data_IF_974894910685
#
_entry.id   IF_974894910685
#
_cell.length_a   1.000
_cell.length_b   1.000
_cell.length_c   1.000
_cell.angle_alpha   90.00
_cell.angle_beta   90.00
_cell.angle_gamma   90.00
#
_symmetry.space_group_name_H-M   'P 1'
#
loop_
_entity.id
_entity.type
_entity.pdbx_description
1 polymer ?
#
# COMPACT_ATOMS: atom_id res chain seq x y z
N UNK A 1 -15.43 -2.43 -17.19
CA UNK A 1 -16.45 -3.33 -17.93
C UNK A 1 -16.81 -4.32 -16.88
N UNK A 2 -17.59 -5.08 -16.85
CA UNK A 2 -18.20 -6.15 -15.98
C UNK A 2 -18.59 -5.92 -14.45
N UNK A 3 -18.07 -5.28 -13.41
CA UNK A 3 -17.41 -4.84 -12.24
C UNK A 3 -18.86 -4.60 -11.32
N UNK A 4 -19.42 -3.51 -11.92
CA UNK A 4 -20.30 -3.45 -11.35
C UNK A 4 -21.77 -4.35 -11.24
N UNK A 5 -22.05 -5.66 -12.23
CA UNK A 5 -22.58 -6.28 -12.31
C UNK A 5 -22.47 -7.64 -11.88
N UNK A 6 -21.56 -7.78 -11.43
CA UNK A 6 -20.85 -9.45 -10.72
C UNK A 6 -22.02 -9.84 -9.71
N UNK A 7 -22.27 -8.72 -8.77
CA UNK A 7 -22.99 -8.98 -7.47
C UNK A 7 -24.28 -9.62 -7.58
N UNK A 8 -24.77 -8.30 -8.64
CA UNK A 8 -26.09 -8.79 -9.35
C UNK A 8 -26.45 -10.65 -9.58
N UNK A 9 -25.32 -10.79 -10.69
CA UNK A 9 -25.13 -12.06 -11.09
C UNK A 9 -25.12 -13.12 -10.25
N UNK A 10 -24.36 -13.20 -8.98
CA UNK A 10 -23.86 -14.28 -7.87
C UNK A 10 -25.47 -14.28 -7.14
N UNK A 11 -25.74 -12.73 -7.05
CA UNK A 11 -27.57 -12.78 -6.22
C UNK A 11 -28.23 -13.55 -6.47
N UNK A 12 -28.45 -13.26 -8.25
CA UNK A 12 -29.34 -14.17 -8.88
C UNK A 12 -29.18 -15.09 -9.28
N UNK A 13 -27.54 -16.06 -9.23
CA UNK A 13 -27.28 -17.44 -9.81
C UNK A 13 -27.50 -18.10 -7.65
N UNK A 14 -27.46 -17.73 -6.91
CA UNK A 14 -27.69 -17.99 -5.63
C UNK A 14 -28.96 -18.20 -5.05
N UNK A 15 -29.93 -17.13 -5.44
CA UNK A 15 -31.23 -17.05 -5.44
C UNK A 15 -31.97 -18.77 -6.80
N UNK A 16 -31.45 -18.58 -7.58
CA UNK A 16 -31.62 -19.81 -8.63
C UNK A 16 -31.48 -21.33 -7.83
N UNK A 17 -30.48 -21.42 -7.57
CA UNK A 17 -29.90 -22.07 -6.86
C UNK A 17 -30.46 -22.94 -5.46
N UNK A 18 -30.68 -21.54 -4.47
CA UNK A 18 -31.62 -22.11 -4.05
C UNK A 18 -32.65 -22.48 -4.28
N UNK A 19 -33.66 -21.58 -5.19
CA UNK A 19 -34.62 -22.25 -5.36
C UNK A 19 -35.08 -23.84 -6.47
N UNK A 20 -33.88 -23.61 -6.86
CA UNK A 20 -34.21 -25.21 -7.69
C UNK A 20 -33.58 -26.66 -6.38
N UNK A 21 -32.97 -26.04 -5.19
CA UNK A 21 -32.71 -27.18 -4.19
C UNK A 21 -33.96 -27.93 -3.79
N UNK A 22 -34.99 -26.93 -3.65
CA UNK A 22 -36.39 -27.70 -3.40
C UNK A 22 -36.78 -28.49 -4.08
N UNK A 23 -36.28 -28.98 -5.73
CA UNK A 23 -36.45 -29.95 -6.78
C UNK A 23 -34.94 -31.13 -6.82
N UNK A 24 -34.27 -30.57 -5.42
CA UNK A 24 -33.13 -31.82 -5.83
C UNK A 24 -31.83 -31.53 -6.29
N UNK A 25 -32.04 -29.98 -7.14
CA UNK A 25 -30.77 -29.46 -7.41
C UNK A 25 -30.58 -28.03 -7.24
N UNK A 26 -29.06 -28.50 -6.41
CA UNK A 26 -28.44 -27.12 -5.78
C UNK A 26 -26.88 -27.08 -6.50
N UNK A 27 -26.59 -26.05 -7.17
CA UNK A 27 -25.39 -25.88 -8.29
C UNK A 27 -24.93 -24.53 -7.76
N UNK A 28 -25.21 -24.05 -6.36
CA UNK A 28 -24.13 -22.80 -6.09
C UNK A 28 -23.16 -23.29 -5.47
N UNK A 29 -22.51 -24.71 -5.58
CA UNK A 29 -21.09 -24.90 -5.25
C UNK A 29 -20.36 -24.69 -6.33
N UNK A 30 -20.83 -25.12 -7.11
CA UNK A 30 -20.26 -25.35 -8.40
C UNK A 30 -20.03 -23.98 -9.27
N UNK A 31 -21.14 -22.81 -9.20
CA UNK A 31 -20.39 -21.34 -9.29
C UNK A 31 -19.82 -20.89 -8.21
N UNK A 32 -19.50 -21.22 -7.27
CA UNK A 32 -18.82 -20.20 -6.45
C UNK A 32 -17.12 -20.45 -6.96
N UNK A 33 -16.36 -20.77 -7.26
CA UNK A 33 -15.03 -21.14 -8.14
C UNK A 33 -15.07 -20.39 -9.23
N UNK A 34 -16.17 -20.32 -10.08
CA UNK A 34 -16.54 -19.19 -11.12
C UNK A 34 -16.45 -18.06 -10.63
N UNK A 35 -17.27 -17.81 -10.26
CA UNK A 35 -17.25 -15.97 -9.75
C UNK A 35 -15.79 -15.65 -9.05
N UNK A 36 -15.29 -16.59 -8.27
CA UNK A 36 -14.10 -16.48 -7.87
C UNK A 36 -13.00 -16.21 -8.19
N UNK A 37 -13.21 -16.68 -9.71
CA UNK A 37 -12.07 -16.66 -10.75
C UNK A 37 -12.08 -15.51 -11.47
N UNK A 38 -13.26 -14.71 -11.30
CA UNK A 38 -13.88 -13.65 -12.43
C UNK A 38 -12.92 -12.52 -11.62
N UNK A 39 -13.66 -12.63 -10.20
CA UNK A 39 -13.50 -11.74 -8.54
C UNK A 39 -11.96 -11.49 -9.20
N UNK A 40 -10.74 -12.87 -9.44
CA UNK A 40 -8.95 -12.68 -8.75
C UNK A 40 -9.05 -12.10 -9.88
N UNK A 41 -10.11 -12.04 -11.24
CA UNK A 41 -8.65 -11.39 -13.19
C UNK A 41 -9.75 -10.37 -12.88
N UNK A 42 -10.57 -9.84 -12.29
CA UNK A 42 -11.48 -8.59 -12.36
C UNK A 42 -10.42 -7.33 -11.41
N UNK A 43 -10.03 -8.16 -10.13
CA UNK A 43 -9.04 -7.46 -9.12
C UNK A 43 -7.71 -7.13 -9.39
N UNK A 44 -7.02 -8.19 -10.38
CA UNK A 44 -5.77 -8.34 -10.99
C UNK A 44 -5.56 -7.10 -12.03
N UNK A 45 -6.67 -7.32 -13.18
CA UNK A 45 -6.79 -5.87 -14.03
C UNK A 45 -7.14 -5.12 -13.22
N UNK A 46 -8.00 -4.63 -12.36
CA UNK A 46 -7.60 -3.23 -11.89
C UNK A 46 -6.87 -2.52 -10.88
N UNK A 47 -5.76 -3.31 -10.28
CA UNK A 47 -4.26 -3.06 -9.69
C UNK A 47 -3.00 -2.81 -10.73
N UNK A 48 -3.22 -3.74 -11.72
CA UNK A 48 -2.56 -3.46 -13.04
C UNK A 48 -2.87 -1.60 -13.53
N UNK A 49 -4.23 -1.54 -14.30
CA UNK A 49 -4.48 -0.28 -14.51
C UNK A 49 -4.27 0.92 -13.21
N UNK A 50 -4.34 0.56 -12.37
CA UNK A 50 -4.24 1.62 -10.80
C UNK A 50 -2.28 1.55 -10.88
N UNK A 51 -1.34 0.39 -11.51
CA UNK A 51 0.19 0.54 -11.68
C UNK A 51 0.22 1.46 -13.25
N UNK A 52 -0.10 0.92 -14.32
CA UNK A 52 0.09 2.10 -15.36
C UNK A 52 -0.65 3.52 -15.28
N UNK A 53 -1.28 4.00 -14.48
CA UNK A 53 -1.88 5.07 -14.08
C UNK A 53 -0.78 5.76 -13.06
N UNK A 54 -0.30 4.97 -12.17
CA UNK A 54 0.95 5.46 -11.59
C UNK A 54 2.58 6.12 -12.16
N UNK A 55 2.66 5.39 -12.80
CA UNK A 55 3.73 5.14 -14.19
C UNK A 55 3.44 6.39 -15.05
N UNK A 56 2.32 6.24 -15.15
CA UNK A 56 2.08 7.94 -16.31
C UNK A 56 1.89 9.21 -15.66
N UNK A 57 1.23 9.41 -14.44
CA UNK A 57 1.50 10.21 -13.41
C UNK A 57 2.98 10.33 -12.92
N UNK A 58 3.83 9.71 -12.50
CA UNK A 58 4.91 9.89 -12.14
C UNK A 58 5.88 10.47 -13.79
N UNK A 59 5.34 9.91 -14.96
CA UNK A 59 6.09 10.43 -16.17
C UNK A 59 5.99 12.01 -16.03
N UNK A 60 4.68 12.63 -15.63
CA UNK A 60 4.38 13.85 -16.01
C UNK A 60 4.55 14.76 -14.33
N UNK A 61 5.16 14.22 -13.27
CA UNK A 61 5.19 14.69 -11.93
C UNK A 61 6.33 15.42 -12.40
N UNK A 62 6.03 16.37 -11.07
CA UNK A 62 7.27 17.79 -11.15
C UNK A 62 8.12 17.69 -9.88
N UNK A 63 8.74 17.65 -9.30
CA UNK A 63 8.80 17.92 -7.83
C UNK A 63 9.15 19.51 -7.78
N UNK A 64 8.06 20.62 -8.28
CA UNK A 64 7.80 21.66 -8.56
C UNK A 64 6.57 22.21 -7.59
N UNK A 65 6.96 22.23 -6.76
CA UNK A 65 6.43 22.87 -5.50
C UNK A 65 5.33 21.74 -4.71
N UNK A 66 5.63 21.85 -2.86
CA UNK A 66 4.76 21.46 -2.02
C UNK A 66 2.96 21.84 -2.40
N UNK A 67 2.54 21.42 -2.37
CA UNK A 67 1.13 21.76 -2.95
C UNK A 67 0.32 23.26 -1.80
N UNK A 68 0.15 24.07 -2.80
CA UNK A 68 -0.24 25.18 -2.53
C UNK A 68 -2.13 25.34 -1.52
N UNK A 69 -1.70 24.33 -0.18
CA UNK A 69 -2.74 24.45 0.52
C UNK A 69 -3.39 25.23 1.01
N UNK A 70 -4.68 26.07 0.17
CA UNK A 70 -5.72 26.87 0.50
C UNK A 70 -5.55 28.15 1.19
N UNK A 71 -4.90 28.80 0.80
CA UNK A 71 -5.40 30.51 0.58
C UNK A 71 -6.30 31.22 0.14
N UNK A 72 -7.44 30.42 0.17
CA UNK A 72 -8.57 30.44 -0.61
C UNK A 72 -10.10 29.93 -0.48
N UNK A 73 -11.20 30.16 0.80
CA UNK A 73 -12.37 29.92 0.61
C UNK A 73 -13.01 29.08 0.44
N UNK A 74 -12.92 27.90 1.61
CA UNK A 74 -14.13 27.55 2.50
C UNK A 74 -13.53 26.01 3.07
N UNK A 75 -14.15 26.25 4.57
CA UNK A 75 -13.46 25.28 5.38
C UNK A 75 -14.71 24.01 5.20
N UNK A 76 -13.65 22.80 4.30
CA UNK A 76 -14.22 21.77 4.56
C UNK A 76 -14.61 21.15 5.75
N UNK A 77 -15.75 20.68 6.80
CA UNK A 77 -15.28 20.28 8.04
C UNK A 77 -14.68 19.32 8.04
N UNK A 78 -13.40 19.35 9.03
CA UNK A 78 -12.62 18.33 9.55
C UNK A 78 -13.87 17.04 9.79
N UNK A 79 -13.83 15.94 8.95
CA UNK A 79 -14.10 14.69 10.49
C UNK A 79 -13.47 14.17 11.12
N UNK A 80 -13.17 14.35 12.79
CA UNK A 80 -12.43 13.97 13.64
C UNK A 80 -12.36 12.59 13.31
N UNK A 81 -11.16 11.76 13.30
CA UNK A 81 -11.22 10.49 13.16
C UNK A 81 -11.73 9.68 14.50
N UNK A 82 -12.54 9.26 13.21
CA UNK A 82 -12.97 8.25 14.94
C UNK A 82 -12.53 6.83 14.61
N UNK A 83 -11.65 5.87 15.94
CA UNK A 83 -11.27 4.70 15.95
C UNK A 83 -12.35 3.81 15.02
N UNK A 84 -11.82 3.31 14.00
CA UNK A 84 -12.64 2.50 13.09
C UNK A 84 -12.96 2.57 11.47
N UNK A 85 -12.96 4.48 11.14
CA UNK A 85 -13.12 4.68 9.72
C UNK A 85 -11.68 4.78 9.12
N UNK A 86 -11.53 3.81 7.78
CA UNK A 86 -10.15 3.47 7.29
C UNK A 86 -10.43 4.86 6.14
N UNK A 87 -10.44 5.92 7.03
CA UNK A 87 -9.72 7.16 6.03
C UNK A 87 -8.01 7.27 5.58
N UNK A 88 -8.17 7.69 3.81
CA UNK A 88 -6.83 7.82 3.35
C UNK A 88 -6.16 8.48 4.11
N UNK A 89 -4.70 8.60 4.50
CA UNK A 89 -3.84 9.10 4.81
C UNK A 89 -3.76 11.18 3.85
N UNK A 90 -4.06 12.12 4.61
CA UNK A 90 -4.61 13.23 3.87
C UNK A 90 -2.75 13.83 3.08
N UNK A 91 -1.86 13.34 3.54
CA UNK A 91 -0.86 13.48 3.82
C UNK A 91 -0.17 13.30 2.07
N UNK A 92 -1.04 11.84 1.34
CA UNK A 92 -1.01 11.57 0.15
C UNK A 92 -1.66 12.26 -1.04
N UNK A 93 -2.46 13.74 -0.32
CA UNK A 93 -2.98 14.23 -1.55
C UNK A 93 -1.91 15.42 -1.74
N UNK A 94 -0.75 15.22 -0.77
CA UNK A 94 0.88 16.49 -1.88
C UNK A 94 1.20 15.80 -2.36
N UNK A 95 1.01 14.49 -2.80
CA UNK A 95 1.98 13.25 -3.87
C UNK A 95 0.67 12.45 -4.37
N UNK A 96 0.44 13.90 -6.02
CA UNK A 96 -0.61 13.24 -6.88
C UNK A 96 -0.06 11.27 -7.41
N UNK A 97 0.65 11.36 -7.94
CA UNK A 97 1.38 9.71 -8.42
C UNK A 97 0.32 8.61 -7.08
N UNK A 98 0.87 8.91 -5.64
CA UNK A 98 0.69 8.16 -4.71
C UNK A 98 -0.71 8.18 -4.06
N UNK A 99 -1.51 9.01 -4.54
CA UNK A 99 -2.95 9.53 -4.14
C UNK A 99 -3.81 8.52 -5.13
N UNK A 100 -3.50 8.55 -6.47
CA UNK A 100 -4.15 7.99 -7.76
C UNK A 100 -3.87 6.58 -7.39
N UNK A 101 -2.69 6.43 -7.27
CA UNK A 101 -2.88 4.41 -7.32
C UNK A 101 -3.31 4.13 -5.43
N UNK A 102 -3.46 4.72 -4.64
CA UNK A 102 -4.38 4.56 -3.86
C UNK A 102 -5.88 4.25 -3.95
N UNK A 103 -5.91 5.20 -4.64
CA UNK A 103 -7.77 5.56 -5.09
C UNK A 103 -7.97 4.77 -6.06
N UNK A 104 -7.03 4.26 -7.13
CA UNK A 104 -7.43 2.84 -7.72
C UNK A 104 -7.54 1.57 -6.79
N UNK A 105 -6.01 1.43 -5.67
CA UNK A 105 -6.49 0.42 -5.18
C UNK A 105 -7.85 0.38 -4.29
N UNK A 106 -8.26 1.22 -3.96
CA UNK A 106 -9.44 1.38 -2.70
C UNK A 106 -10.74 0.87 -3.73
N UNK A 107 -10.77 1.31 -4.80
CA UNK A 107 -11.69 1.38 -5.89
C UNK A 107 -11.81 -0.46 -6.19
N UNK A 108 -10.46 -1.12 -6.34
CA UNK A 108 -10.46 -2.44 -7.05
C UNK A 108 -10.26 -3.43 -5.44
N UNK A 109 -10.92 -3.13 -4.41
CA UNK A 109 -10.62 -3.86 -3.14
C UNK A 109 -12.32 -3.06 -2.74
N UNK A 110 -13.06 -2.34 -2.86
CA UNK A 110 -14.53 -2.21 -2.78
C UNK A 110 -15.26 -3.15 -3.89
N UNK A 111 -14.57 -3.09 -4.96
CA UNK A 111 -15.36 -4.42 -5.83
C UNK A 111 -14.85 -5.45 -5.68
N UNK A 112 -14.10 -6.35 -5.55
CA UNK A 112 -13.80 -7.23 -4.59
C UNK A 112 -14.91 -7.41 -3.51
N UNK A 113 -15.01 -6.92 -2.35
CA UNK A 113 -15.45 -7.33 -1.28
C UNK A 113 -17.07 -7.72 -1.70
N UNK A 114 -17.62 -7.22 -2.76
CA UNK A 114 -18.80 -7.77 -3.32
C UNK A 114 -18.64 -9.67 -3.08
N UNK A 115 -17.89 -10.26 -3.42
CA UNK A 115 -17.40 -11.03 -3.69
C UNK A 115 -15.94 -11.96 -3.71
N UNK A 116 -15.76 -11.50 -2.33
CA UNK A 116 -14.27 -11.86 -1.63
C UNK A 116 -14.71 -12.82 -0.79
N UNK A 117 -14.59 -14.56 -1.45
CA UNK A 117 -13.47 -15.21 -0.57
C UNK A 117 -12.56 -15.48 0.10
N UNK A 118 -12.80 -15.87 1.31
CA UNK A 118 -11.69 -16.09 2.00
C UNK A 118 -10.41 -16.82 1.35
N UNK A 119 -10.81 -17.82 0.82
CA UNK A 119 -9.74 -18.01 -0.45
C UNK A 119 -8.91 -17.43 -1.16
N UNK A 120 -9.41 -16.42 -1.53
CA UNK A 120 -8.78 -15.25 -2.21
C UNK A 120 -7.51 -14.46 -1.53
N UNK A 121 -7.24 -14.65 -0.35
CA UNK A 121 -6.54 -14.34 0.17
C UNK A 121 -4.98 -13.85 0.17
N UNK A 122 -4.81 -14.96 -0.44
CA UNK A 122 -3.25 -15.55 -1.21
C UNK A 122 -3.15 -14.76 -2.57
N UNK A 123 -3.96 -14.74 -3.38
CA UNK A 123 -4.05 -14.60 -4.77
C UNK A 123 -4.28 -12.68 -5.00
N UNK A 124 -4.65 -12.46 -3.75
CA UNK A 124 -4.66 -11.21 -3.83
C UNK A 124 -3.68 -10.15 -2.98
N UNK A 125 -3.28 -11.24 -2.18
CA UNK A 125 -1.96 -10.31 -1.21
C UNK A 125 -0.91 -10.61 -2.55
N UNK A 126 -0.85 -11.48 -3.02
CA UNK A 126 0.16 -11.87 -4.14
C UNK A 126 0.06 -10.70 -5.13
N UNK A 127 -0.96 -10.51 -5.87
CA UNK A 127 -1.14 -9.48 -6.69
C UNK A 127 -0.94 -8.32 -6.48
N UNK A 128 -1.28 -8.19 -4.77
CA UNK A 128 -0.61 -6.72 -4.20
C UNK A 128 0.68 -6.27 -4.10
N UNK A 129 1.06 -7.35 -3.21
CA UNK A 129 2.71 -7.29 -3.56
C UNK A 129 3.33 -7.15 -4.47
N UNK A 130 2.99 -7.83 -5.56
CA UNK A 130 3.78 -7.74 -7.18
C UNK A 130 3.74 -6.32 -7.65
N UNK A 131 2.20 -5.42 -7.74
CA UNK A 131 2.11 -4.17 -7.83
C UNK A 131 2.79 -3.33 -6.83
N UNK A 132 2.92 -3.15 -5.55
CA UNK A 132 3.71 -2.08 -4.81
C UNK A 132 5.60 -2.73 -5.34
N UNK A 133 5.97 -3.98 -5.49
CA UNK A 133 6.99 -4.25 -5.61
C UNK A 133 7.57 -3.44 -7.14
N UNK A 134 6.08 -3.35 -8.43
CA UNK A 134 6.32 -2.78 -9.51
C UNK A 134 6.40 -1.55 -9.13
N UNK A 135 5.74 -0.47 -8.57
CA UNK A 135 5.59 0.74 -8.30
C UNK A 135 6.92 1.59 -7.44
N UNK A 136 7.20 0.45 -6.63
CA UNK A 136 8.94 0.69 -6.09
C UNK A 136 10.04 0.55 -6.94
N UNK A 137 10.06 -0.05 -8.10
CA UNK A 137 10.94 -0.38 -9.24
C UNK A 137 10.39 1.40 -10.01
N UNK A 138 9.45 1.46 -9.88
CA UNK A 138 9.08 2.70 -10.56
C UNK A 138 9.55 3.76 -9.98
N UNK A 139 9.61 3.89 -8.80
CA UNK A 139 10.41 5.05 -7.91
C UNK A 139 11.64 5.04 -8.47
N UNK A 140 12.66 4.04 -7.72
CA UNK A 140 13.45 4.05 -8.08
C UNK A 140 14.25 4.20 -9.34
N UNK A 141 13.75 4.08 -11.03
CA UNK A 141 14.04 4.54 -12.03
C UNK A 141 13.70 5.91 -12.54
N UNK A 142 12.37 6.56 -11.46
CA UNK A 142 12.27 7.66 -11.33
C UNK A 142 13.77 8.56 -10.74
N UNK A 143 13.95 7.78 -9.90
CA UNK A 143 15.07 8.87 -8.61
C UNK A 143 16.32 8.72 -9.30
N UNK A 144 16.87 7.35 -9.92
CA UNK A 144 18.08 7.23 -11.27
C UNK A 144 17.84 8.13 -12.49
N UNK A 145 16.81 9.03 -13.09
CA UNK A 145 16.77 9.42 -14.16
C UNK A 145 17.23 10.96 -13.92
N UNK A 146 16.67 11.75 -12.41
CA UNK A 146 16.58 12.53 -12.05
C UNK A 146 17.47 12.84 -10.85
N UNK A 147 18.37 11.98 -10.42
CA UNK A 147 19.14 12.26 -9.49
C UNK A 147 20.53 13.37 -9.75
N UNK A 148 20.63 13.49 -10.88
CA UNK A 148 21.66 14.18 -11.36
C UNK A 148 21.21 15.73 -11.66
N UNK A 149 19.90 16.04 -11.58
CA UNK A 149 19.31 17.10 -11.88
C UNK A 149 18.32 17.72 -11.11
N UNK A 150 18.22 17.29 -9.31
CA UNK A 150 17.66 17.50 -8.25
C UNK A 150 18.49 18.57 -7.62
N UNK A 151 17.67 19.40 -7.42
CA UNK A 151 17.98 20.50 -6.20
C UNK A 151 17.72 20.20 -5.08
N UNK A 152 18.64 20.77 -4.21
CA UNK A 152 18.51 20.24 -3.04
C UNK A 152 16.79 20.02 -2.40
N UNK A 153 16.17 21.17 -2.92
CA UNK A 153 14.45 21.01 -2.23
C UNK A 153 13.95 19.89 -3.15
N UNK A 154 14.05 19.77 -4.21
CA UNK A 154 13.21 18.34 -4.70
C UNK A 154 14.15 17.05 -4.33
N UNK A 155 15.32 17.18 -3.59
CA UNK A 155 15.69 15.72 -3.30
C UNK A 155 14.59 15.86 -1.45
N UNK A 156 15.15 16.51 -0.78
CA UNK A 156 14.26 16.71 0.29
C UNK A 156 12.60 16.31 0.16
N UNK A 157 11.56 16.89 -1.25
CA UNK A 157 10.63 16.52 -1.10
C UNK A 157 10.41 14.61 -2.08
N UNK A 158 11.19 13.98 -2.45
CA UNK A 158 11.72 13.00 -3.06
C UNK A 158 11.86 11.68 -1.89
N UNK A 159 12.54 12.74 -0.80
CA UNK A 159 12.63 11.72 0.32
C UNK A 159 11.34 11.69 1.28
N UNK A 160 10.41 12.87 1.40
CA UNK A 160 9.30 12.66 2.03
C UNK A 160 8.15 11.98 0.96
N UNK A 161 8.32 11.93 -0.32
CA UNK A 161 7.74 10.82 -1.02
C UNK A 161 7.88 9.38 -0.63
N UNK A 162 8.94 9.57 -0.48
CA UNK A 162 9.50 7.67 -0.50
C UNK A 162 9.18 7.31 1.37
N UNK A 163 8.95 8.29 2.29
CA UNK A 163 8.41 8.41 3.60
C UNK A 163 6.76 7.79 3.62
N UNK A 164 6.40 8.80 2.78
CA UNK A 164 5.04 8.62 2.45
C UNK A 164 4.68 7.43 2.08
N UNK A 165 5.30 6.82 0.97
CA UNK A 165 5.07 5.82 0.67
C UNK A 165 4.93 4.88 1.29
N UNK A 166 5.96 4.37 2.42
CA UNK A 166 6.15 3.54 3.53
C UNK A 166 6.00 3.79 4.76
N UNK A 167 5.54 4.62 4.82
CA UNK A 167 4.80 4.70 6.66
C UNK A 167 3.48 5.12 6.67
N UNK A 168 2.89 6.06 5.43
CA UNK A 168 1.08 6.31 5.29
C UNK A 168 0.74 5.41 4.39
N UNK A 169 1.08 5.00 3.42
CA UNK A 169 0.63 4.06 2.08
C UNK A 169 0.74 2.66 2.43
N UNK A 170 1.27 1.84 2.91
CA UNK A 170 1.79 0.74 2.80
C UNK A 170 0.73 0.47 4.37
N UNK A 171 0.91 1.29 5.59
CA UNK A 171 0.18 0.24 6.53
C UNK A 171 -1.15 0.52 6.23
N UNK A 172 -1.33 1.47 5.50
CA UNK A 172 -2.91 2.08 4.99
C UNK A 172 -3.59 0.79 3.94
N UNK A 173 -2.27 0.54 3.17
CA UNK A 173 -3.41 -0.83 2.56
C UNK A 173 -3.07 -1.94 3.28
N UNK A 174 -1.98 -1.80 4.28
CA UNK A 174 -2.26 -3.21 5.28
C UNK A 174 -3.52 -3.49 6.25
N UNK A 175 -3.93 -2.76 6.57
CA UNK A 175 -5.17 -2.06 6.94
C UNK A 175 -6.02 -2.71 6.57
N UNK A 176 -6.53 -2.05 5.24
CA UNK A 176 -7.56 -2.42 3.77
C UNK A 176 -7.55 -3.69 3.82
N UNK A 177 -6.14 -4.55 3.45
CA UNK A 177 -6.43 -5.88 3.33
C UNK A 177 -6.60 -6.84 4.67
N UNK A 178 -6.40 -6.54 5.92
CA UNK A 178 -6.90 -7.09 7.57
C UNK A 178 -8.25 -6.86 7.28
N UNK A 179 -8.85 -5.61 7.07
CA UNK A 179 -10.06 -5.30 7.11
C UNK A 179 -11.03 -6.51 6.06
N UNK A 180 -10.19 -6.63 4.91
CA UNK A 180 -11.10 -7.21 3.88
C UNK A 180 -11.29 -8.67 4.31
N UNK A 181 -9.74 -9.10 4.54
CA UNK A 181 -9.17 -10.72 5.14
C UNK A 181 -8.83 -10.61 6.86
N UNK A 182 -9.95 -10.75 8.14
CA UNK A 182 -9.26 -10.70 8.71
C UNK A 182 -8.71 -11.97 8.94
N UNK A 183 -7.82 -12.07 9.96
CA UNK A 183 -6.55 -13.14 9.92
C UNK A 183 -7.41 -14.01 11.02
N UNK A 184 -8.13 -14.02 11.99
CA UNK A 184 -9.03 -14.65 12.97
C UNK A 184 -9.83 -15.46 11.48
N UNK A 185 -10.70 -15.29 10.78
CA UNK A 185 -11.55 -15.84 9.49
C UNK A 185 -10.66 -16.56 9.00
N UNK A 186 -9.48 -16.27 8.04
CA UNK A 186 -8.52 -16.91 7.79
C UNK A 186 -7.87 -18.10 8.36
N UNK A 187 -7.76 -17.76 9.63
CA UNK A 187 -7.20 -19.09 10.80
C UNK A 187 -7.89 -20.25 10.73
N UNK A 188 -9.75 -19.87 11.32
CA UNK A 188 -10.20 -20.27 11.57
C UNK A 188 -10.59 -21.20 10.17
N UNK A 189 -10.59 -20.28 8.71
CA UNK A 189 -10.95 -21.27 7.55
C UNK A 189 -9.59 -22.55 7.43
N UNK A 190 -8.10 -22.17 7.80
CA UNK A 190 -7.61 -22.91 8.02
C UNK A 190 -7.54 -23.95 8.99
N UNK A 191 -8.03 -24.16 9.96
CA UNK A 191 -8.54 -24.72 11.08
C UNK A 191 -7.22 -24.74 12.12
N UNK A 192 -6.68 -23.52 12.08
CA UNK A 192 -4.96 -23.31 12.71
C UNK A 192 -5.41 -22.54 13.71
N UNK A 193 -4.64 -22.51 14.84
CA UNK A 193 -4.67 -20.92 15.63
C UNK A 193 -3.84 -20.05 15.48
N UNK A 194 -4.42 -18.57 15.24
CA UNK A 194 -3.95 -17.04 14.96
C UNK A 194 -2.42 -16.77 15.30
N UNK A 195 -2.10 -17.73 15.95
CA UNK A 195 -0.46 -17.82 16.02
C UNK A 195 0.21 -18.55 15.76
N UNK A 196 -0.29 -19.44 14.83
CA UNK A 196 0.46 -20.17 13.50
C UNK A 196 -0.11 -19.60 12.55
N UNK A 197 -0.32 -18.64 12.15
CA UNK A 197 -1.29 -17.84 10.71
C UNK A 197 0.33 -18.15 10.10
N UNK A 198 1.24 -17.31 10.85
CA UNK A 198 2.40 -17.02 9.90
C UNK A 198 3.25 -17.85 9.37
N UNK A 199 3.25 -19.24 9.86
CA UNK A 199 4.04 -20.51 9.02
C UNK A 199 3.23 -20.68 7.80
N UNK A 200 1.98 -20.47 7.49
CA UNK A 200 1.10 -20.61 5.94
C UNK A 200 1.46 -19.27 5.06
N UNK A 201 2.38 -18.42 5.67
CA UNK A 201 2.67 -17.71 4.11
C UNK A 201 2.16 -16.26 5.21
N UNK A 202 2.07 -15.24 4.13
CA UNK A 202 1.68 -13.90 4.48
C UNK A 202 0.03 -13.60 3.87
N UNK A 203 -0.56 -13.81 4.24
CA UNK A 203 -2.09 -14.09 4.11
C UNK A 203 -2.72 -12.70 4.53
N UNK A 204 -3.12 -12.22 3.80
CA UNK A 204 -3.53 -11.00 4.24
C UNK A 204 -2.72 -9.62 4.70
N UNK A 205 -1.62 -9.95 4.84
CA UNK A 205 -0.24 -9.03 5.18
C UNK A 205 0.61 -8.34 3.84
N UNK A 206 0.84 -7.21 3.70
CA UNK A 206 2.12 -6.69 3.28
C UNK A 206 3.27 -6.78 4.05
N UNK A 207 4.53 -7.17 3.52
CA UNK A 207 5.78 -7.20 3.58
C UNK A 207 6.36 -5.79 3.42
N UNK A 208 6.28 -5.14 4.24
CA UNK A 208 6.63 -3.36 4.55
C UNK A 208 8.12 -3.76 4.50
N UNK A 209 8.81 -4.75 4.95
CA UNK A 209 10.09 -4.97 4.93
C UNK A 209 10.69 -5.20 4.02
N UNK A 210 10.18 -5.95 3.03
CA UNK A 210 11.19 -6.03 1.31
C UNK A 210 11.02 -4.47 0.53
N UNK A 211 10.05 -4.29 1.04
CA UNK A 211 10.24 -2.93 0.24
C UNK A 211 10.31 -2.02 0.93
N UNK A 212 10.97 -2.09 1.87
CA UNK A 212 11.58 -1.00 2.70
C UNK A 212 13.21 -0.92 2.01
N UNK A 213 14.11 -2.46 1.86
CA UNK A 213 14.95 -2.50 1.81
C UNK A 213 15.86 -2.05 0.58
N UNK A 214 14.82 -2.32 -0.75
CA UNK A 214 15.66 -0.91 -1.99
C UNK A 214 15.28 0.45 -1.95
N UNK A 215 14.37 1.00 -0.34
CA UNK A 215 14.23 2.12 -0.61
C UNK A 215 15.18 2.64 0.51
N UNK A 216 15.98 1.79 1.55
CA UNK A 216 16.50 2.28 2.31
C UNK A 216 17.41 3.50 2.31
N UNK A 217 18.24 3.74 0.88
CA UNK A 217 19.43 3.97 0.68
C UNK A 217 18.81 5.96 0.56
N UNK A 218 17.38 5.88 -0.18
CA UNK A 218 16.60 7.31 0.11
C UNK A 218 15.88 7.63 1.00
N UNK A 219 15.76 6.94 2.35
CA UNK A 219 15.43 7.17 4.02
C UNK A 219 16.28 8.29 4.36
N UNK A 220 15.40 9.29 5.18
CA UNK A 220 16.42 10.26 6.68
C UNK A 220 17.18 9.03 7.26
N UNK A 221 18.04 9.39 7.85
CA UNK A 221 18.51 8.05 8.65
C UNK A 221 17.69 8.00 10.44
N UNK A 222 17.69 6.91 10.27
CA UNK A 222 16.28 6.75 11.48
C UNK A 222 16.93 7.68 12.81
N UNK A 223 15.23 7.96 13.29
CA UNK A 223 16.36 9.20 14.20
C UNK A 223 16.75 8.61 15.64
N UNK A 224 17.81 8.48 15.56
CA UNK A 224 18.66 7.65 16.50
C UNK A 224 20.36 7.21 15.75
N UNK A 225 20.71 7.72 14.80
CA UNK A 225 22.39 7.23 14.68
C UNK A 225 22.30 9.13 14.72
N UNK A 226 22.74 8.86 15.50
CA UNK A 226 24.27 10.00 15.99
C UNK A 226 25.26 10.24 15.06
N UNK A 227 25.50 10.96 14.05
CA UNK A 227 26.75 11.27 13.36
C UNK A 227 27.76 10.86 15.04
N UNK A 228 28.78 9.91 14.52
CA UNK A 228 29.90 10.24 15.64
C UNK A 228 30.38 11.09 15.08
N UNK A 229 30.41 12.62 16.16
CA UNK A 229 31.51 13.52 15.98
C UNK A 229 32.71 13.31 16.05
N UNK A 230 33.16 14.28 15.31
CA UNK A 230 34.75 14.29 14.63
C UNK A 230 35.81 14.30 16.27
N UNK A 231 36.31 13.11 16.44
CA UNK A 231 37.03 13.13 17.06
C UNK A 231 37.77 14.14 17.43
N UNK A 232 38.15 14.93 18.36
CA UNK A 232 39.04 16.40 18.39
C UNK A 232 40.33 15.65 18.39
N UNK A 233 41.45 15.98 17.59
CA UNK A 233 42.75 15.76 17.99
C UNK A 233 43.43 16.69 19.00
N UNK A 234 44.30 15.73 19.36
CA UNK A 234 44.69 16.47 20.72
C UNK A 234 46.19 17.22 20.09
N UNK A 235 45.92 18.23 20.10
CA UNK A 235 46.48 19.79 19.94
C UNK A 235 48.37 19.35 20.97
N UNK A 236 49.61 19.39 20.37
CA UNK A 236 50.61 19.02 21.46
C UNK A 236 51.22 20.63 21.97
N UNK A 237 51.01 20.87 22.55
CA UNK A 237 52.12 22.09 23.70
C UNK A 237 51.02 22.40 25.02
N UNK A 238 52.64 22.22 25.83
CA UNK A 238 53.98 22.34 25.99
C UNK A 238 54.10 22.30 27.65
N UNK A 239 55.46 21.96 28.07
CA UNK A 239 55.83 22.02 29.34
C UNK A 239 57.27 21.89 29.13
N UNK A 240 57.87 23.70 29.09
CA UNK A 240 59.00 23.50 29.21
C UNK A 240 59.32 24.59 30.42
N UNK A 241 60.62 24.39 31.22
CA UNK A 241 60.80 25.59 31.56
C UNK A 241 60.58 25.43 33.77
N UNK A 242 61.51 24.22 34.37
CA UNK A 242 61.91 24.81 35.51
C UNK A 242 63.33 24.73 35.59
N UNK A 243 64.38 25.86 35.35
CA UNK A 243 65.34 26.04 35.78
C UNK A 243 65.53 27.14 36.53
N UNK A 244 66.58 27.64 37.69
CA UNK A 244 68.14 26.67 38.04
C UNK A 244 67.63 26.00 39.70
#
# INVERSE_FOLDING_TARGET
GVGGRLDSLLGQCMYFGLSFSRVGVDFRGQLAPLFQRVAADAFGKAVEEAVEKFREEMNSYTLISAPAVLGGGAGVPVPTAQPGTLQPPMVLLDFPPLACFLNGLLVAFNDLRLCCPIALAQDVTACLDSALAEVTKTILAFHRAEEAAFSGREQELFTQFCTAFLEDLLPYLNRCLQVLFPPAQIAQALGVPPTQLQRFGRLGRIDVAALREPLAFLLPPAPGEEEPSPETAPDPEGEHAAVP
#
